data_IF_913999149081
#
_entry.id   IF_913999149081
#
_cell.length_a   1.000
_cell.length_b   1.000
_cell.length_c   1.000
_cell.angle_alpha   90.00
_cell.angle_beta   90.00
_cell.angle_gamma   90.00
#
_symmetry.space_group_name_H-M   'P 1'
#
loop_
_entity.id
_entity.type
_entity.pdbx_description
1 polymer ?
#
# COMPACT_ATOMS: atom_id res chain seq x y z
N UNK A 1 30.90 -17.83 -9.18
CA UNK A 1 29.94 -18.87 -9.12
C UNK A 1 29.33 -18.67 -7.97
N UNK A 2 27.76 -18.11 -7.67
CA UNK A 2 26.71 -18.28 -7.48
C UNK A 2 26.54 -18.73 -5.78
N UNK A 3 27.45 -17.94 -4.84
CA UNK A 3 26.54 -17.63 -3.49
C UNK A 3 25.21 -16.77 -3.65
N UNK A 4 24.00 -17.87 -3.96
CA UNK A 4 22.47 -17.47 -3.69
C UNK A 4 22.52 -18.14 -1.95
N UNK A 5 22.65 -17.22 -1.27
CA UNK A 5 21.56 -18.00 0.10
C UNK A 5 20.26 -17.84 -0.45
N UNK A 6 19.24 -18.50 0.33
CA UNK A 6 17.98 -18.45 0.22
C UNK A 6 17.73 -17.10 1.02
N UNK A 7 17.05 -16.09 0.19
CA UNK A 7 16.61 -15.02 1.25
C UNK A 7 15.17 -15.83 2.10
N UNK A 8 15.41 -15.44 3.28
CA UNK A 8 14.50 -15.92 4.14
C UNK A 8 13.35 -15.46 4.43
N UNK A 9 12.82 -14.70 3.26
CA UNK A 9 11.61 -13.92 2.95
C UNK A 9 10.45 -15.09 2.07
N UNK A 10 10.79 -16.18 1.79
CA UNK A 10 9.79 -17.12 0.79
C UNK A 10 8.99 -18.27 2.39
N UNK A 11 7.82 -17.96 2.57
CA UNK A 11 7.09 -18.98 2.98
C UNK A 11 6.82 -19.34 4.32
N UNK A 12 5.87 -18.37 4.61
CA UNK A 12 5.29 -19.57 6.04
C UNK A 12 3.61 -19.05 6.14
N UNK A 13 2.73 -19.51 5.80
CA UNK A 13 1.49 -19.28 6.17
C UNK A 13 1.28 -19.63 7.75
N UNK A 14 0.30 -18.90 7.90
CA UNK A 14 -0.64 -19.28 9.69
C UNK A 14 -0.20 -18.57 10.97
N UNK A 15 0.96 -17.55 11.32
CA UNK A 15 1.36 -17.04 12.89
C UNK A 15 1.83 -15.85 13.02
N UNK A 16 1.76 -15.11 12.03
CA UNK A 16 1.62 -13.97 12.37
C UNK A 16 0.70 -12.81 11.62
N UNK A 17 -0.82 -12.26 12.16
CA UNK A 17 -1.39 -12.32 11.22
C UNK A 17 -1.46 -10.53 11.07
N UNK A 18 -0.31 -10.11 10.41
CA UNK A 18 0.04 -8.34 9.50
C UNK A 18 -0.06 -9.10 8.50
N UNK A 19 -0.94 -8.66 7.47
CA UNK A 19 -0.46 -8.21 5.96
C UNK A 19 0.86 -7.57 5.76
N UNK A 20 1.76 -7.80 4.48
CA UNK A 20 2.94 -7.80 4.39
C UNK A 20 2.37 -6.36 3.40
N UNK A 21 3.52 -5.42 3.08
CA UNK A 21 3.35 -3.85 2.44
C UNK A 21 2.58 -4.60 1.28
N UNK A 22 3.42 -5.22 0.30
CA UNK A 22 2.67 -5.88 -1.24
C UNK A 22 1.34 -6.37 -1.69
N UNK A 23 1.01 -7.15 -0.07
CA UNK A 23 0.00 -7.45 0.13
C UNK A 23 -1.23 -6.51 -0.02
N UNK A 24 -0.80 -5.36 1.08
CA UNK A 24 -1.85 -4.70 1.59
C UNK A 24 -1.67 -3.71 -0.09
N UNK A 25 -0.98 -3.24 -0.74
CA UNK A 25 -0.62 -2.77 -2.05
C UNK A 25 -1.54 -3.42 -3.17
N UNK A 26 -1.47 -4.97 -2.87
CA UNK A 26 -2.16 -6.02 -3.85
C UNK A 26 -3.97 -5.68 -3.46
N UNK A 27 -4.35 -5.70 -2.10
CA UNK A 27 -5.44 -5.07 -2.01
C UNK A 27 -6.10 -3.84 -2.21
N UNK A 28 -5.12 -3.01 -2.10
CA UNK A 28 -5.52 -1.89 -2.59
C UNK A 28 -6.10 -1.57 -4.36
N UNK A 29 -5.40 -2.59 -4.93
CA UNK A 29 -5.43 -2.57 -6.24
C UNK A 29 -6.45 -3.53 -6.51
N UNK A 30 -6.83 -4.17 -5.89
CA UNK A 30 -8.18 -5.28 -6.07
C UNK A 30 -9.29 -4.54 -5.64
N UNK A 31 -9.25 -3.49 -4.93
CA UNK A 31 -10.50 -3.23 -4.36
C UNK A 31 -11.47 -2.26 -5.29
N UNK A 32 -12.74 -2.01 -5.18
CA UNK A 32 -13.72 -1.58 -6.00
C UNK A 32 -12.77 0.48 -6.76
N UNK A 33 -12.30 0.29 -5.51
CA UNK A 33 -11.82 1.97 -6.22
C UNK A 33 -9.91 1.90 -6.01
N UNK A 34 -9.92 0.72 -6.90
CA UNK A 34 -8.18 0.96 -7.02
C UNK A 34 -7.73 2.00 -8.47
N UNK A 35 -8.60 2.23 -9.28
CA UNK A 35 -8.22 2.87 -10.71
C UNK A 35 -8.58 4.49 -9.78
N UNK A 36 -8.86 4.92 -8.76
CA UNK A 36 -8.35 5.88 -7.46
C UNK A 36 -7.37 5.79 -6.82
N UNK A 37 -6.61 4.89 -6.21
CA UNK A 37 -5.57 4.26 -5.60
C UNK A 37 -4.53 4.61 -6.71
N UNK A 38 -4.50 4.31 -7.87
CA UNK A 38 -3.17 4.03 -8.73
C UNK A 38 -3.20 5.32 -8.79
N UNK A 39 -4.63 6.14 -8.69
CA UNK A 39 -4.29 8.16 -9.45
C UNK A 39 -3.10 8.15 -8.69
N UNK A 40 -3.94 8.12 -6.82
CA UNK A 40 -3.20 8.78 -5.96
C UNK A 40 -1.71 8.76 -6.13
N UNK A 41 -1.70 7.07 -5.52
CA UNK A 41 -0.42 6.64 -5.06
C UNK A 41 1.22 6.34 -6.22
N UNK A 42 0.38 5.77 -7.82
CA UNK A 42 1.29 5.54 -8.76
C UNK A 42 1.97 7.36 -9.82
N UNK A 43 0.42 8.12 -9.48
CA UNK A 43 0.58 9.27 -10.46
C UNK A 43 0.98 10.41 -9.68
N UNK A 44 0.70 10.35 -8.23
CA UNK A 44 0.20 12.12 -7.66
C UNK A 44 -0.82 13.05 -7.86
N UNK A 45 -1.99 11.76 -8.96
CA UNK A 45 -3.06 12.73 -9.38
C UNK A 45 -4.18 13.45 -9.01
N UNK A 46 -4.11 14.59 -8.46
CA UNK A 46 -4.67 15.39 -7.47
C UNK A 46 -5.88 16.06 -8.19
N UNK A 47 -6.06 15.43 -9.55
CA UNK A 47 -7.20 16.56 -10.46
C UNK A 47 -8.69 16.30 -9.60
N UNK A 48 -8.81 15.12 -9.22
CA UNK A 48 -10.20 15.00 -8.92
C UNK A 48 -10.85 15.70 -7.52
N UNK A 49 -9.50 16.09 -6.39
CA UNK A 49 -9.31 16.92 -5.79
C UNK A 49 -9.15 18.66 -5.80
N UNK A 50 -9.27 18.82 -7.04
CA UNK A 50 -8.64 20.37 -7.23
C UNK A 50 -7.97 21.08 -7.27
N UNK A 51 -6.86 20.05 -7.54
CA UNK A 51 -5.11 20.44 -7.01
C UNK A 51 -5.29 20.42 -5.48
N UNK A 52 -6.35 20.47 -4.65
CA UNK A 52 -5.94 19.81 -3.31
C UNK A 52 -4.99 18.69 -2.94
N UNK A 53 -3.85 18.93 -2.40
CA UNK A 53 -2.78 17.46 -2.33
C UNK A 53 -3.16 17.07 -1.03
N UNK A 54 -3.50 17.95 -0.06
CA UNK A 54 -4.11 17.38 1.62
C UNK A 54 -5.04 16.53 1.39
N UNK A 55 -6.28 17.15 0.72
CA UNK A 55 -7.43 16.44 0.37
C UNK A 55 -7.38 14.62 -0.20
N UNK A 56 -6.26 14.90 -0.81
CA UNK A 56 -5.76 13.96 -2.02
C UNK A 56 -5.05 13.08 -1.24
N UNK A 57 -4.30 13.33 0.01
CA UNK A 57 -3.56 12.75 0.84
C UNK A 57 -4.27 12.03 1.74
N UNK A 58 -5.01 12.57 2.13
CA UNK A 58 -6.15 11.97 3.40
C UNK A 58 -6.94 10.75 2.56
N UNK A 59 -7.29 10.84 1.55
CA UNK A 59 -8.04 9.79 0.58
C UNK A 59 -6.81 9.02 0.30
N UNK A 60 -5.87 8.89 0.07
CA UNK A 60 -5.25 7.76 -0.07
C UNK A 60 -4.72 7.01 1.47
N UNK A 61 -4.75 7.86 2.32
CA UNK A 61 -4.42 7.27 3.70
C UNK A 61 -5.22 6.72 4.37
N UNK A 62 -7.15 6.77 4.00
CA UNK A 62 -7.87 6.26 4.20
C UNK A 62 -8.06 5.05 3.77
N UNK A 63 -7.41 5.11 2.06
CA UNK A 63 -7.67 3.68 1.31
C UNK A 63 -6.73 2.66 2.16
N UNK A 64 -5.40 2.79 2.22
CA UNK A 64 -4.22 2.26 2.97
C UNK A 64 -5.58 1.77 4.27
N UNK A 65 -5.36 2.51 5.20
CA UNK A 65 -5.48 2.48 6.38
C UNK A 65 -6.85 1.55 6.81
N UNK A 66 -7.72 1.39 5.76
CA UNK A 66 -8.41 -0.06 5.48
C UNK A 66 -7.82 -1.26 5.92
N UNK A 67 -7.03 -1.54 5.06
CA UNK A 67 -6.43 -2.98 4.90
C UNK A 67 -5.40 -2.51 6.05
N UNK A 68 -4.53 -1.73 6.55
CA UNK A 68 -3.70 -2.17 7.81
C UNK A 68 -3.61 -0.84 8.94
N UNK A 69 -3.59 -1.23 10.40
CA UNK A 69 -3.87 -0.26 11.37
C UNK A 69 -2.48 -0.14 11.82
N UNK A 70 -0.88 -0.81 10.84
CA UNK A 70 0.34 -0.55 11.71
C UNK A 70 0.34 0.88 11.42
N UNK A 71 1.20 1.86 11.83
CA UNK A 71 1.52 3.29 11.61
C UNK A 71 2.67 2.96 11.01
N UNK A 72 3.27 2.22 11.16
CA UNK A 72 5.17 1.95 10.49
C UNK A 72 4.73 1.54 9.27
N UNK A 73 4.42 0.64 8.87
CA UNK A 73 3.62 0.25 7.71
C UNK A 73 2.73 1.09 6.98
N UNK A 74 2.20 1.80 6.99
CA UNK A 74 1.00 3.24 6.74
C UNK A 74 1.96 3.65 6.47
N UNK A 75 3.25 4.52 7.14
CA UNK A 75 4.58 5.63 6.61
C UNK A 75 5.09 4.99 5.82
N UNK A 76 5.39 3.38 5.55
CA UNK A 76 6.21 3.14 4.39
C UNK A 76 5.62 2.74 3.27
N UNK A 77 4.36 2.72 3.40
CA UNK A 77 3.45 2.27 1.98
C UNK A 77 3.21 4.19 1.67
N UNK A 78 3.23 4.96 2.45
CA UNK A 78 2.84 6.60 2.03
C UNK A 78 3.71 7.29 0.93
N UNK A 79 5.15 6.43 1.53
CA UNK A 79 6.63 7.25 0.96
C UNK A 79 7.03 6.89 -0.02
#
# INVERSE_FOLDING_TARGET
MASRCPDPYMSNGTWDAALSDAEVLALCRRAGNAAKFERLYDRGDTVEYAGDDSAADLALVGVIAFYTQDPDQLDRLFR
#
